data_IF_800121505870
#
_entry.id   IF_800121505870
#
_cell.length_a   1.000
_cell.length_b   1.000
_cell.length_c   1.000
_cell.angle_alpha   90.00
_cell.angle_beta   90.00
_cell.angle_gamma   90.00
#
_symmetry.space_group_name_H-M   'P 1'
#
loop_
_entity.id
_entity.type
_entity.pdbx_description
1 polymer ?
#
# COMPACT_ATOMS: atom_id res chain seq x y z
N UNK A 1 -4.30 -26.47 7.88
CA UNK A 1 -5.47 -25.93 8.33
C UNK A 1 -5.58 -24.51 8.31
N UNK A 2 -6.29 -23.47 7.28
CA UNK A 2 -6.06 -23.05 7.36
C UNK A 2 -6.97 -21.55 8.28
N UNK A 3 -6.10 -21.23 9.20
CA UNK A 3 -6.84 -20.21 9.73
C UNK A 3 -7.74 -19.02 9.41
N UNK A 4 -9.21 -19.25 9.69
CA UNK A 4 -9.53 -17.94 8.78
C UNK A 4 -9.24 -16.94 9.59
N UNK A 5 -8.90 -15.50 9.03
CA UNK A 5 -8.34 -14.50 9.95
C UNK A 5 -9.87 -14.03 10.44
N UNK A 6 -9.66 -13.69 12.17
CA UNK A 6 -11.17 -13.27 13.00
C UNK A 6 -11.34 -11.54 12.34
N UNK A 7 -12.42 -11.62 11.76
CA UNK A 7 -12.43 -10.28 10.74
C UNK A 7 -12.08 -9.14 11.79
N UNK A 8 -11.30 -8.67 11.15
CA UNK A 8 -10.53 -7.33 12.22
C UNK A 8 -9.02 -7.42 12.91
N UNK A 9 -8.46 -8.87 12.55
CA UNK A 9 -6.98 -9.11 13.30
C UNK A 9 -6.06 -9.21 11.93
N UNK A 10 -5.58 -8.95 11.86
CA UNK A 10 -3.65 -9.03 10.76
C UNK A 10 -2.84 -8.83 11.15
N UNK A 11 -1.23 -9.70 10.77
CA UNK A 11 0.15 -9.17 11.27
C UNK A 11 0.45 -8.08 11.09
N UNK A 12 0.13 -7.03 10.04
CA UNK A 12 0.85 -5.82 9.47
C UNK A 12 -0.43 -4.70 8.89
N UNK A 13 -0.91 -4.22 9.37
CA UNK A 13 -1.77 -2.98 8.59
C UNK A 13 -0.69 -1.75 7.61
N UNK A 14 -0.56 -1.61 6.61
CA UNK A 14 0.50 -0.72 5.71
C UNK A 14 -1.03 0.64 5.25
N UNK A 15 -0.32 1.49 5.55
CA UNK A 15 -1.38 2.88 5.36
C UNK A 15 -0.17 3.63 4.34
N UNK A 16 -1.74 3.39 3.21
CA UNK A 16 -1.04 3.80 1.86
C UNK A 16 -0.58 2.69 0.48
N UNK A 17 -1.03 3.08 -0.39
CA UNK A 17 -1.19 2.19 -1.57
C UNK A 17 -0.15 3.23 -2.91
N UNK A 18 0.71 4.35 -2.39
CA UNK A 18 2.08 4.66 -3.15
C UNK A 18 2.97 3.70 -3.24
N UNK A 19 4.05 4.24 -3.74
CA UNK A 19 5.59 2.96 -3.75
C UNK A 19 5.91 2.66 -2.85
N UNK A 20 5.70 3.56 -1.66
CA UNK A 20 6.66 2.44 -0.11
C UNK A 20 5.51 1.98 -0.01
N UNK A 21 4.51 1.97 -0.05
CA UNK A 21 3.00 1.10 0.53
C UNK A 21 3.00 -0.63 -0.46
N UNK A 22 3.30 -0.52 -1.32
CA UNK A 22 3.80 -1.41 -2.27
C UNK A 22 4.66 -2.28 -2.31
N UNK A 23 5.69 -1.50 -2.24
CA UNK A 23 7.18 -1.92 -2.06
C UNK A 23 7.09 -2.49 -0.91
N UNK A 24 6.50 -2.56 0.34
CA UNK A 24 5.95 -2.69 1.93
C UNK A 24 5.31 -4.59 1.55
N UNK A 25 4.82 -4.24 1.30
CA UNK A 25 3.48 -5.18 0.77
C UNK A 25 4.00 -6.13 0.08
N UNK A 26 5.11 -6.25 -0.81
CA UNK A 26 6.00 -6.81 -2.12
C UNK A 26 7.06 -7.46 -1.05
N UNK A 27 7.56 -6.83 0.05
CA UNK A 27 8.55 -7.49 1.07
C UNK A 27 8.26 -8.28 2.00
N UNK A 28 6.88 -8.32 1.95
CA UNK A 28 5.92 -8.88 2.89
C UNK A 28 5.79 -10.31 2.56
N UNK A 29 5.43 -10.39 1.29
CA UNK A 29 5.34 -11.53 0.34
C UNK A 29 6.11 -12.25 0.00
N UNK A 30 7.34 -11.76 0.18
CA UNK A 30 8.53 -12.37 -0.41
C UNK A 30 9.58 -12.86 0.33
N UNK A 31 9.35 -12.30 1.76
CA UNK A 31 10.35 -12.85 2.93
C UNK A 31 9.67 -13.44 4.36
N UNK A 32 8.66 -12.95 4.14
CA UNK A 32 7.18 -13.76 5.04
C UNK A 32 6.03 -14.14 4.82
N UNK A 33 6.24 -14.96 3.90
CA UNK A 33 4.88 -15.04 3.19
C UNK A 33 3.02 -15.55 4.20
N UNK A 34 3.88 -16.08 5.11
CA UNK A 34 3.22 -16.09 6.39
C UNK A 34 2.52 -15.52 6.71
N UNK A 35 3.09 -14.30 7.03
CA UNK A 35 2.15 -13.09 7.33
C UNK A 35 1.03 -12.58 6.79
N UNK A 36 0.32 -12.26 7.28
CA UNK A 36 -0.78 -11.73 6.79
C UNK A 36 -1.21 -10.09 6.87
N UNK A 37 -1.44 -9.40 5.88
CA UNK A 37 -1.29 -7.69 5.85
C UNK A 37 -2.76 -7.33 5.20
N UNK A 38 -2.90 -6.27 5.55
CA UNK A 38 -4.27 -4.95 4.50
C UNK A 38 -3.34 -4.18 4.29
N UNK A 39 -3.43 -3.42 3.09
CA UNK A 39 -3.65 -1.92 2.71
C UNK A 39 -4.39 -1.16 2.81
N UNK A 40 -4.80 -0.11 3.78
CA UNK A 40 -5.63 1.02 3.72
C UNK A 40 -5.11 2.07 2.85
N UNK A 41 -5.56 2.29 1.96
CA UNK A 41 -5.70 3.60 1.18
C UNK A 41 -7.07 4.57 0.80
N UNK A 42 -6.78 5.52 1.35
CA UNK A 42 -7.91 6.63 1.30
C UNK A 42 -8.36 7.01 -0.09
N UNK A 43 -7.67 6.99 -1.11
CA UNK A 43 -8.76 7.16 -2.57
C UNK A 43 -9.03 5.73 -3.23
N UNK A 44 -9.64 5.98 -4.31
CA UNK A 44 -10.23 5.24 -5.01
C UNK A 44 -9.03 3.89 -5.52
N UNK A 45 -8.11 4.67 -6.01
CA UNK A 45 -7.33 4.04 -7.04
C UNK A 45 -5.45 4.17 -5.82
N UNK A 46 -4.75 2.97 -6.86
CA UNK A 46 -3.92 2.77 -6.57
C UNK A 46 -2.89 4.02 -6.98
N UNK A 47 -1.32 4.58 -6.30
CA UNK A 47 -0.74 5.30 -6.89
C UNK A 47 -0.03 6.54 -6.20
N UNK A 48 -0.43 6.71 -5.29
CA UNK A 48 0.08 7.29 -4.22
C UNK A 48 0.19 9.10 -4.54
N UNK A 49 1.04 9.45 -4.57
CA UNK A 49 1.35 10.86 -5.29
C UNK A 49 0.81 10.94 -6.23
N UNK A 50 1.18 10.20 -7.51
CA UNK A 50 0.67 9.50 -9.33
C UNK A 50 -0.62 9.22 -9.46
N UNK A 51 -1.77 9.03 -8.15
CA UNK A 51 -3.18 9.46 -8.13
C UNK A 51 -3.54 10.73 -7.74
N UNK A 52 -2.77 11.37 -6.98
CA UNK A 52 -3.12 12.47 -6.25
C UNK A 52 -2.71 13.60 -7.04
N UNK A 53 -2.25 13.96 -8.06
CA UNK A 53 -1.56 14.89 -8.72
C UNK A 53 -2.03 14.32 -10.17
N UNK A 54 -3.08 15.02 -10.84
CA UNK A 54 -3.68 15.08 -11.97
C UNK A 54 -3.31 15.92 -13.26
N UNK A 55 -2.26 17.11 -13.09
CA UNK A 55 -2.25 18.30 -13.82
C UNK A 55 -1.44 18.07 -15.13
N UNK A 56 -1.92 18.40 -16.31
CA UNK A 56 -1.25 18.29 -17.48
C UNK A 56 0.54 18.33 -17.22
N UNK A 57 1.27 17.69 -17.69
CA UNK A 57 2.74 17.25 -17.16
C UNK A 57 3.60 17.19 -16.67
N UNK A 58 2.71 16.38 -15.08
CA UNK A 58 3.14 15.71 -13.77
C UNK A 58 3.76 14.21 -14.39
N UNK A 59 5.12 14.49 -13.83
CA UNK A 59 6.51 13.49 -14.13
C UNK A 59 7.26 13.62 -13.20
N UNK A 60 8.19 12.28 -12.89
CA UNK A 60 9.33 12.60 -12.27
C UNK A 60 10.18 13.38 -12.79
N UNK A 61 10.63 14.01 -11.22
CA UNK A 61 12.23 14.46 -11.57
C UNK A 61 13.54 13.68 -11.58
N UNK A 62 12.98 11.98 -11.06
CA UNK A 62 14.29 11.41 -11.18
C UNK A 62 14.14 10.35 -11.95
N UNK A 63 15.30 9.80 -12.43
CA UNK A 63 15.42 8.63 -13.92
C UNK A 63 14.23 7.60 -13.46
N UNK A 64 13.31 7.02 -14.26
CA UNK A 64 12.25 6.35 -13.61
C UNK A 64 13.26 4.80 -13.18
N UNK A 65 14.47 4.83 -13.96
CA UNK A 65 15.47 3.72 -13.90
C UNK A 65 16.06 3.14 -12.13
N UNK A 66 15.98 4.58 -11.69
CA UNK A 66 16.35 4.58 -10.42
C UNK A 66 15.00 4.58 -9.39
N UNK A 67 13.90 4.92 -9.58
CA UNK A 67 12.97 5.03 -8.90
C UNK A 67 12.24 3.70 -9.16
N UNK A 68 12.14 3.00 -9.85
CA UNK A 68 11.55 1.52 -10.05
C UNK A 68 12.03 0.95 -9.18
N UNK A 69 11.12 -0.24 -8.77
CA UNK A 69 11.60 -1.36 -7.74
C UNK A 69 12.28 -2.26 -8.33
N UNK A 70 13.96 -2.66 -8.07
CA UNK A 70 14.83 -3.82 -8.67
C UNK A 70 14.15 -5.22 -8.79
N UNK A 71 12.91 -4.99 -8.47
CA UNK A 71 12.66 -6.69 -8.16
C UNK A 71 11.26 -6.41 -9.74
N UNK A 72 11.10 -5.06 -9.85
CA UNK A 72 10.03 -5.13 -11.57
C UNK A 72 10.75 -3.48 -12.08
N UNK A 73 11.72 -3.96 -12.80
CA UNK A 73 12.72 -3.18 -13.37
C UNK A 73 11.39 -2.35 -14.54
N UNK A 74 11.93 -0.97 -14.74
CA UNK A 74 10.76 -0.30 -15.72
C UNK A 74 11.77 -0.53 -17.12
N UNK A 75 10.17 -0.81 -18.00
CA UNK A 75 10.68 -1.57 -19.23
C UNK A 75 9.88 -0.65 -20.53
N UNK A 76 9.92 0.12 -20.29
CA UNK A 76 9.74 1.43 -21.18
C UNK A 76 11.01 2.40 -21.68
N UNK A 77 11.36 3.28 -22.79
CA UNK A 77 12.10 3.66 -23.20
C UNK A 77 12.31 4.82 -22.83
N UNK A 78 11.51 5.57 -22.22
CA UNK A 78 11.89 7.26 -21.41
C UNK A 78 11.96 6.65 -20.03
N UNK A 79 13.78 7.94 -19.96
CA UNK A 79 14.15 7.90 -18.52
C UNK A 79 13.21 9.08 -17.33
N UNK A 80 12.54 9.64 -17.93
CA UNK A 80 11.66 10.50 -16.83
C UNK A 80 10.39 10.10 -17.18
N UNK A 81 9.57 9.38 -16.88
CA UNK A 81 8.36 8.76 -16.83
C UNK A 81 7.02 9.92 -16.53
N UNK A 82 6.08 9.93 -17.31
CA UNK A 82 4.88 11.00 -17.09
C UNK A 82 4.19 9.98 -15.71
N UNK A 83 3.18 10.91 -15.23
CA UNK A 83 2.82 10.07 -13.96
C UNK A 83 1.70 9.37 -13.83
N UNK A 84 1.19 9.04 -15.22
CA UNK A 84 0.45 8.47 -15.23
C UNK A 84 0.73 6.96 -15.86
N UNK A 85 2.19 6.92 -16.73
CA UNK A 85 2.88 6.32 -16.69
C UNK A 85 3.53 5.56 -15.34
N UNK A 86 4.04 5.94 -14.04
CA UNK A 86 3.98 5.55 -13.29
C UNK A 86 3.05 5.06 -12.27
N UNK A 87 1.78 5.30 -12.43
CA UNK A 87 0.71 4.45 -11.88
C UNK A 87 0.06 3.55 -12.45
N UNK A 88 0.42 3.67 -13.93
CA UNK A 88 0.58 2.21 -14.41
C UNK A 88 1.30 1.00 -13.86
N UNK A 89 2.40 1.60 -14.01
CA UNK A 89 3.57 0.44 -13.52
C UNK A 89 3.46 0.02 -11.65
N UNK A 90 2.87 0.78 -10.91
CA UNK A 90 2.00 0.33 -9.59
C UNK A 90 1.20 -0.58 -9.79
N UNK A 91 0.40 0.05 -10.59
CA UNK A 91 -0.83 -1.05 -10.93
C UNK A 91 -0.75 -2.18 -11.32
N UNK A 92 0.04 -2.24 -12.26
CA UNK A 92 0.69 -3.78 -13.29
C UNK A 92 1.23 -4.43 -12.16
N UNK A 93 2.03 -3.41 -11.39
CA UNK A 93 2.88 -4.83 -10.48
C UNK A 93 2.25 -5.08 -8.99
N UNK A 94 1.50 -4.32 -8.74
CA UNK A 94 0.14 -4.97 -7.53
C UNK A 94 -0.41 -5.74 -8.19
N UNK A 95 -1.07 -5.75 -9.36
CA UNK A 95 -1.47 -7.21 -10.24
C UNK A 95 -0.85 -8.00 -10.17
N UNK A 96 0.34 -7.71 -10.54
CA UNK A 96 1.38 -9.30 -10.61
C UNK A 96 1.58 -9.62 -9.44
N UNK A 97 1.88 -9.43 -8.46
CA UNK A 97 1.98 -10.25 -7.30
C UNK A 97 0.87 -10.46 -6.35
N UNK A 98 -0.30 -9.97 -6.84
CA UNK A 98 -1.25 -10.31 -6.26
C UNK A 98 -1.83 -9.32 -5.11
N UNK A 99 -1.00 -8.24 -4.97
CA UNK A 99 -1.10 -7.47 -3.64
C UNK A 99 -2.66 -6.39 -3.83
N UNK A 100 -2.93 -5.98 -4.93
CA UNK A 100 -4.49 -5.34 -4.96
C UNK A 100 -5.73 -6.22 -4.11
N UNK A 101 -5.67 -7.40 -4.46
CA UNK A 101 -6.50 -8.26 -3.45
C UNK A 101 -6.20 -7.69 -2.15
N UNK A 102 -5.20 -7.26 -1.34
CA UNK A 102 -5.23 -6.92 0.17
C UNK A 102 -5.06 -5.23 0.44
N UNK A 103 -5.91 -4.46 -1.00
CA UNK A 103 -6.05 -3.50 -0.81
C UNK A 103 -7.28 -2.88 -0.45
N UNK A 104 -7.58 -2.26 0.42
CA UNK A 104 -9.03 -1.54 0.98
C UNK A 104 -8.58 -0.19 0.81
N UNK A 105 -9.62 0.30 -0.63
CA UNK A 105 -9.89 1.40 -1.23
C UNK A 105 -11.11 2.25 -0.32
N UNK A 106 -11.14 3.50 -0.30
CA UNK A 106 -11.65 4.67 -0.09
C UNK A 106 -11.85 4.06 1.33
N UNK A 107 -10.23 3.98 2.51
CA UNK A 107 -9.91 3.60 3.59
C UNK A 107 -9.36 5.11 4.14
N UNK A 108 -9.83 6.00 4.76
CA UNK A 108 -9.21 6.91 5.94
C UNK A 108 -8.62 6.18 7.12
N UNK A 109 -7.34 5.99 7.53
CA UNK A 109 -6.85 6.02 8.88
C UNK A 109 -6.96 7.32 9.28
N UNK A 110 -7.64 7.33 10.99
CA UNK A 110 -7.85 8.63 11.87
C UNK A 110 -6.12 8.47 12.65
N UNK A 111 -6.71 7.28 13.52
CA UNK A 111 -5.81 6.87 14.63
C UNK A 111 -5.19 5.32 14.01
N UNK A 112 -3.66 5.26 14.66
CA UNK A 112 -3.00 4.32 15.15
C UNK A 112 -2.99 3.96 16.93
N UNK A 113 -3.07 3.45 17.75
CA UNK A 113 -3.08 3.08 19.25
C UNK A 113 -2.79 2.41 19.46
N UNK A 114 -1.50 2.45 20.43
CA UNK A 114 -0.66 1.08 20.74
C UNK A 114 -0.90 0.41 22.37
N UNK A 115 -1.25 -0.86 22.55
CA UNK A 115 -1.90 -1.27 23.27
C UNK A 115 -0.49 -2.11 24.24
N UNK A 116 0.31 -1.78 25.20
CA UNK A 116 1.42 -2.52 25.66
C UNK A 116 0.70 -3.90 26.68
N UNK A 117 -0.67 -3.93 26.88
CA UNK A 117 -1.25 -5.28 27.44
C UNK A 117 -1.32 -5.79 26.34
N UNK A 118 -1.72 -5.99 25.20
CA UNK A 118 -1.57 -7.09 24.49
C UNK A 118 -0.52 -6.90 23.10
N UNK A 119 0.80 -6.19 23.56
CA UNK A 119 1.85 -5.87 22.56
C UNK A 119 0.93 -5.79 20.75
N UNK A 120 0.30 -5.02 20.71
CA UNK A 120 -0.58 -4.49 19.68
C UNK A 120 -1.03 -3.05 19.37
N UNK A 121 -1.23 -2.86 17.63
CA UNK A 121 -1.86 -1.71 17.48
C UNK A 121 -3.14 -1.92 17.13
N UNK A 122 -3.62 -0.85 17.65
CA UNK A 122 -4.99 -0.76 17.32
C UNK A 122 -5.26 0.78 15.67
N UNK A 123 -5.48 -0.12 14.96
CA UNK A 123 -5.75 0.92 13.66
C UNK A 123 -6.88 1.28 13.53
N UNK A 124 -7.42 2.54 13.82
CA UNK A 124 -8.97 3.52 13.39
C UNK A 124 -8.99 3.83 11.93
N UNK A 125 -9.52 3.25 11.06
CA UNK A 125 -10.43 4.21 9.70
C UNK A 125 -11.58 4.25 9.77
N UNK A 126 -12.35 5.29 8.80
CA UNK A 126 -13.26 5.40 8.06
C UNK A 126 -13.13 4.78 6.74
N UNK A 127 -14.07 4.05 6.72
CA UNK A 127 -14.70 3.41 5.09
C UNK A 127 -15.94 3.70 4.98
N UNK A 128 -16.25 4.54 3.43
CA UNK A 128 -17.30 4.70 3.21
C UNK A 128 -18.12 5.09 4.37
N UNK A 129 -17.81 6.08 4.90
CA UNK A 129 -18.95 6.70 6.07
C UNK A 129 -18.88 5.88 7.53
N UNK A 130 -18.57 4.81 7.55
CA UNK A 130 -18.27 3.09 8.34
C UNK A 130 -17.19 3.64 9.32
N UNK A 131 -16.59 3.86 10.83
CA UNK A 131 -15.88 3.17 11.64
C UNK A 131 -15.32 2.36 11.60
N UNK A 132 -14.51 1.47 11.06
CA UNK A 132 -14.11 0.25 11.54
C UNK A 132 -12.30 0.34 11.90
N UNK A 133 -11.97 -0.97 12.80
CA UNK A 133 -10.87 -0.54 13.00
C UNK A 133 -10.15 -2.02 12.33
N UNK A 134 -8.68 -2.42 12.63
CA UNK A 134 -7.71 -3.53 12.43
C UNK A 134 -7.22 -3.45 14.01
N UNK A 135 -6.96 -4.38 14.55
CA UNK A 135 -5.74 -4.90 15.69
C UNK A 135 -4.15 -5.47 14.89
N UNK A 136 -3.55 -5.15 15.09
CA UNK A 136 -1.99 -5.49 14.25
C UNK A 136 -0.65 -5.61 15.29
N UNK A 137 0.06 -6.49 14.83
CA UNK A 137 1.36 -6.13 16.00
C UNK A 137 2.34 -5.33 15.33
N UNK A 138 2.04 -5.12 13.97
CA UNK A 138 3.33 -4.00 13.10
C UNK A 138 1.96 -3.22 12.38
N UNK A 139 2.38 -2.16 12.46
CA UNK A 139 1.98 -0.65 11.21
C UNK A 139 3.35 -0.12 10.67
N UNK A 140 2.66 -0.07 9.20
CA UNK A 140 3.51 0.18 8.46
C UNK A 140 3.08 1.29 7.78
N UNK A 141 4.15 3.15 7.64
CA UNK A 141 3.30 4.26 7.52
C UNK A 141 3.80 4.43 6.13
N UNK A 142 3.37 4.24 4.69
CA UNK A 142 3.45 4.68 3.79
C UNK A 142 2.85 5.85 2.67
N UNK A 143 2.29 6.39 3.97
CA UNK A 143 1.23 7.91 3.92
C UNK A 143 1.59 8.84 2.62
N UNK A 144 3.29 8.97 2.55
CA UNK A 144 3.70 10.37 1.79
C UNK A 144 4.68 10.06 1.55
#
# INVERSE_FOLDING_TARGET
MSVTPNAGCVDVVIVGAGISGLGAAYRIIERNPQLTYTILERRARIGGTWDLFRYPGVRSDSSIFTLSFPYEPWTREEGIADGAHIREYLTDMAHKYGIDRHIEFNSYVHAADWDSSTDTWTVTFEQNGVHKHYRSRFVFFGSG
#
